data_IF_085142827801
#
_entry.id   IF_085142827801
#
_cell.length_a   1.000
_cell.length_b   1.000
_cell.length_c   1.000
_cell.angle_alpha   90.00
_cell.angle_beta   90.00
_cell.angle_gamma   90.00
#
_symmetry.space_group_name_H-M   'P 1'
#
loop_
_entity.id
_entity.type
_entity.pdbx_description
1 polymer ?
#
# COMPACT_ATOMS: atom_id res chain seq x y z
N UNK A 1 -0.41 -12.22 42.69
CA UNK A 1 0.20 -13.08 40.58
C UNK A 1 -1.06 -13.31 40.22
N UNK A 2 -1.35 -12.43 38.98
CA UNK A 2 -0.97 -11.81 38.30
C UNK A 2 -1.88 -10.69 37.57
N UNK A 3 -1.36 -9.19 37.20
CA UNK A 3 -2.26 -8.10 36.80
C UNK A 3 -1.83 -8.64 34.81
N UNK A 4 -2.32 -9.23 33.98
CA UNK A 4 -2.26 -9.03 32.97
C UNK A 4 -2.52 -7.58 32.57
N UNK A 5 -1.67 -6.50 32.16
CA UNK A 5 -1.71 -5.39 31.66
C UNK A 5 -2.16 -5.26 30.25
N UNK A 6 -3.18 -5.60 29.81
CA UNK A 6 -3.61 -5.45 28.29
C UNK A 6 -3.24 -3.93 28.02
N UNK A 7 -2.06 -3.79 27.42
CA UNK A 7 -1.87 -2.31 26.89
C UNK A 7 -3.21 -2.32 25.77
N UNK A 8 -3.78 -1.13 26.10
CA UNK A 8 -4.92 -0.66 25.46
C UNK A 8 -3.88 0.44 24.27
N UNK A 9 -3.29 0.01 23.12
CA UNK A 9 -3.09 0.90 22.26
C UNK A 9 -4.33 1.77 22.20
N UNK A 10 -3.29 2.78 22.57
CA UNK A 10 -3.97 4.17 22.26
C UNK A 10 -4.66 4.66 20.75
N UNK A 11 -5.57 4.81 21.22
CA UNK A 11 -6.84 5.16 19.89
C UNK A 11 -6.23 6.88 19.57
N UNK A 12 -5.42 6.98 20.13
CA UNK A 12 -5.08 8.32 20.58
C UNK A 12 -4.16 9.22 19.63
N UNK A 13 -3.82 8.29 18.11
CA UNK A 13 -2.61 9.09 17.69
C UNK A 13 -2.73 8.79 16.09
N UNK A 14 -3.98 8.44 15.84
CA UNK A 14 -4.76 8.79 14.26
C UNK A 14 -5.03 9.94 13.68
N UNK A 15 -3.63 10.34 13.14
CA UNK A 15 -3.82 11.53 12.22
C UNK A 15 -4.73 10.97 11.07
N UNK A 16 -6.01 11.03 11.42
CA UNK A 16 -7.04 11.02 10.32
C UNK A 16 -7.05 12.54 10.07
N UNK A 17 -6.15 12.78 9.21
CA UNK A 17 -6.60 14.02 8.01
C UNK A 17 -7.94 12.76 7.46
N UNK A 18 -9.06 13.29 7.51
CA UNK A 18 -10.33 12.56 6.54
C UNK A 18 -9.98 13.73 5.12
N UNK A 19 -9.09 12.83 4.50
CA UNK A 19 -9.57 13.44 3.34
C UNK A 19 -10.82 13.43 2.27
N UNK A 20 -11.99 14.63 2.65
CA UNK A 20 -12.96 14.71 2.29
C UNK A 20 -13.62 14.23 0.74
N UNK A 21 -14.28 13.51 0.70
CA UNK A 21 -14.98 13.53 -0.57
C UNK A 21 -14.51 14.14 -1.56
N UNK A 22 -14.96 15.41 -1.85
CA UNK A 22 -14.98 16.42 -2.40
C UNK A 22 -13.67 16.68 -2.98
N UNK A 23 -12.37 16.50 -1.82
CA UNK A 23 -11.38 16.86 -2.04
C UNK A 23 -10.66 15.53 -3.12
N UNK A 24 -11.12 13.93 -2.98
CA UNK A 24 -10.91 13.44 -3.83
C UNK A 24 -11.30 13.89 -5.48
N UNK A 25 -12.62 13.80 -5.40
CA UNK A 25 -13.13 14.35 -6.72
C UNK A 25 -12.71 15.52 -7.63
N UNK A 26 -12.15 16.53 -6.90
CA UNK A 26 -11.24 17.45 -7.31
C UNK A 26 -10.21 16.95 -7.84
N UNK A 27 -8.94 16.18 -7.02
CA UNK A 27 -8.02 15.73 -7.66
C UNK A 27 -8.42 14.81 -8.93
N UNK A 28 -9.23 13.76 -8.81
CA UNK A 28 -9.31 13.10 -9.82
C UNK A 28 -9.91 13.97 -11.13
N UNK A 29 -10.54 14.71 -11.41
CA UNK A 29 -10.74 16.02 -11.91
C UNK A 29 -9.68 16.54 -12.66
N UNK A 30 -8.46 17.47 -12.04
CA UNK A 30 -7.38 18.02 -12.10
C UNK A 30 -6.80 16.95 -13.00
N UNK A 31 -6.45 15.77 -11.92
CA UNK A 31 -5.87 14.40 -13.18
C UNK A 31 -6.48 13.94 -14.41
N UNK A 32 -7.90 14.16 -14.67
CA UNK A 32 -8.21 14.01 -16.12
C UNK A 32 -8.10 14.78 -16.86
N UNK A 33 -7.87 16.65 -16.72
CA UNK A 33 -7.48 17.56 -17.29
C UNK A 33 -6.14 18.00 -17.29
N UNK A 34 -4.96 16.52 -17.34
CA UNK A 34 -3.73 17.44 -17.02
C UNK A 34 -3.35 18.12 -16.40
N UNK A 35 -4.37 18.84 -15.40
CA UNK A 35 -3.94 19.50 -14.12
C UNK A 35 -2.92 19.69 -13.25
N UNK A 36 -1.59 19.90 -12.50
CA UNK A 36 -1.24 20.04 -11.13
C UNK A 36 -1.99 20.04 -10.02
N UNK A 37 -1.85 19.21 -9.35
CA UNK A 37 -2.21 19.17 -7.99
C UNK A 37 -1.69 18.21 -6.54
N UNK A 38 -1.69 18.15 -5.46
CA UNK A 38 -0.73 18.12 -4.62
C UNK A 38 -1.64 16.82 -3.76
N UNK A 39 -0.14 16.37 -3.57
CA UNK A 39 -0.63 14.63 -3.03
C UNK A 39 0.13 15.06 -1.69
N UNK A 40 -0.20 15.10 -0.22
CA UNK A 40 0.54 14.66 1.34
C UNK A 40 0.33 13.01 1.61
N UNK A 41 1.52 12.55 1.61
CA UNK A 41 1.79 11.34 1.88
C UNK A 41 2.59 11.13 3.24
N UNK A 42 2.12 10.44 4.41
CA UNK A 42 2.75 10.27 5.71
C UNK A 42 2.97 8.53 5.85
N UNK A 43 4.16 8.11 5.10
CA UNK A 43 4.91 6.97 5.49
C UNK A 43 4.60 6.19 6.79
N UNK A 44 4.27 4.99 7.00
CA UNK A 44 4.60 4.52 8.05
C UNK A 44 5.20 3.21 7.72
N UNK A 45 5.72 2.32 8.37
CA UNK A 45 6.74 1.21 8.56
C UNK A 45 5.12 0.37 8.36
N UNK A 46 5.80 -0.13 6.82
CA UNK A 46 4.71 -1.49 6.26
C UNK A 46 3.35 -0.30 5.19
N UNK A 47 3.56 0.79 5.17
CA UNK A 47 2.92 1.08 4.54
C UNK A 47 2.68 1.09 3.17
N UNK A 48 1.70 0.88 2.39
CA UNK A 48 2.19 -0.03 0.60
C UNK A 48 2.38 1.33 -0.09
N UNK A 49 2.95 1.95 -0.91
CA UNK A 49 3.81 2.93 -1.63
C UNK A 49 2.42 3.03 -2.90
N UNK A 50 1.89 4.42 -2.73
CA UNK A 50 0.82 4.58 -3.97
C UNK A 50 1.02 5.28 -4.72
N UNK A 51 2.24 6.02 -4.74
CA UNK A 51 2.70 6.63 -5.68
C UNK A 51 3.94 6.34 -6.42
N UNK A 52 3.83 5.45 -7.45
CA UNK A 52 5.31 4.44 -8.16
C UNK A 52 5.56 5.13 -9.65
N UNK A 53 7.11 5.37 -9.73
CA UNK A 53 7.69 5.52 -11.13
C UNK A 53 6.66 4.30 -11.83
N UNK A 54 6.54 4.83 -13.03
CA UNK A 54 5.71 4.01 -14.10
C UNK A 54 6.72 2.93 -15.10
N UNK A 55 8.21 3.07 -14.62
CA UNK A 55 9.06 1.93 -15.36
C UNK A 55 9.12 1.24 -14.16
N UNK A 56 8.95 1.03 -13.18
CA UNK A 56 8.63 0.11 -11.78
C UNK A 56 7.78 -0.94 -12.20
N UNK A 57 6.64 -0.11 -12.68
CA UNK A 57 5.07 -0.85 -12.87
C UNK A 57 5.68 -1.89 -13.74
N UNK A 58 5.99 -1.48 -15.04
CA UNK A 58 6.57 -2.01 -16.33
C UNK A 58 7.37 -3.27 -15.88
N UNK A 59 8.41 -2.93 -15.11
CA UNK A 59 9.00 -4.20 -14.85
C UNK A 59 8.63 -5.33 -13.91
N UNK A 60 7.32 -4.52 -13.08
CA UNK A 60 6.69 -5.99 -12.28
C UNK A 60 5.67 -6.38 -13.01
N UNK A 61 4.81 -5.70 -14.19
CA UNK A 61 4.20 -6.65 -14.82
C UNK A 61 4.96 -7.50 -16.14
N UNK A 62 6.34 -7.36 -16.40
CA UNK A 62 6.80 -8.24 -16.91
C UNK A 62 7.00 -9.61 -16.77
N UNK A 63 7.08 -9.47 -15.01
CA UNK A 63 6.83 -11.03 -14.26
C UNK A 63 6.10 -11.81 -14.71
N UNK A 64 5.59 -12.93 -15.26
CA UNK A 64 4.77 -13.62 -14.92
C UNK A 64 4.37 -14.41 -13.59
N UNK A 65 3.86 -13.78 -13.26
CA UNK A 65 2.87 -14.04 -11.86
C UNK A 65 2.51 -14.81 -11.98
N UNK A 66 1.98 -15.98 -10.89
CA UNK A 66 1.28 -17.43 -11.11
C UNK A 66 0.69 -18.00 -9.58
N UNK A 67 0.00 -18.70 -9.20
CA UNK A 67 -0.01 -19.24 -8.27
C UNK A 67 1.10 -20.35 -7.89
N UNK A 68 1.62 -20.16 -6.71
CA UNK A 68 3.01 -21.02 -5.95
C UNK A 68 3.82 -20.13 -5.92
N UNK A 69 4.11 -18.92 -6.75
CA UNK A 69 5.34 -18.21 -6.87
C UNK A 69 5.99 -18.06 -5.68
N UNK A 70 7.14 -18.18 -5.34
CA UNK A 70 7.73 -17.82 -4.16
C UNK A 70 8.37 -16.76 -4.11
N UNK A 71 8.45 -15.07 -3.61
CA UNK A 71 8.64 -14.00 -3.49
C UNK A 71 9.38 -13.62 -2.48
N UNK A 72 10.34 -12.79 -2.13
CA UNK A 72 11.01 -11.86 -1.19
C UNK A 72 10.80 -10.61 -1.46
N UNK A 73 10.06 -9.69 -0.19
CA UNK A 73 10.32 -8.31 -0.06
C UNK A 73 10.98 -7.57 0.79
N UNK A 74 11.65 -6.93 0.46
CA UNK A 74 12.73 -5.83 1.65
C UNK A 74 11.08 -4.99 2.60
N UNK A 75 11.24 -5.13 3.79
CA UNK A 75 10.18 -4.30 4.79
C UNK A 75 11.29 -3.42 5.66
N UNK A 76 11.61 -2.30 5.62
CA UNK A 76 12.06 -1.26 6.95
C UNK A 76 11.34 -1.15 8.22
N UNK A 77 12.41 -1.68 9.40
CA UNK A 77 11.59 -1.63 10.59
C UNK A 77 11.38 -0.25 10.82
N UNK A 78 10.32 -0.11 12.05
CA UNK A 78 9.50 1.13 12.46
C UNK A 78 10.55 2.49 12.02
N UNK A 79 11.66 1.90 13.37
CA UNK A 79 12.72 3.03 13.45
C UNK A 79 13.99 3.16 12.16
N UNK A 80 13.85 2.34 11.29
CA UNK A 80 14.44 2.59 9.67
C UNK A 80 15.81 2.10 9.80
N UNK A 81 16.17 1.60 10.75
CA UNK A 81 17.81 1.30 11.03
C UNK A 81 18.29 0.11 10.25
N UNK A 82 16.70 -0.92 10.05
CA UNK A 82 17.23 -2.58 9.66
C UNK A 82 16.65 -2.76 8.41
N UNK A 83 16.71 -3.87 7.89
CA UNK A 83 15.80 -4.32 6.65
C UNK A 83 15.59 -5.59 7.01
N UNK A 84 14.24 -6.33 7.33
CA UNK A 84 13.42 -7.34 7.36
C UNK A 84 13.27 -7.53 6.00
N UNK A 85 13.29 -9.12 5.86
CA UNK A 85 12.93 -9.79 4.91
C UNK A 85 12.18 -10.32 4.56
N UNK A 86 10.33 -9.99 4.00
CA UNK A 86 9.39 -11.26 4.36
C UNK A 86 9.58 -12.34 2.82
N UNK A 87 9.35 -13.56 3.39
CA UNK A 87 8.78 -13.84 1.80
C UNK A 87 7.67 -14.94 2.49
N UNK A 88 7.45 -14.72 1.10
CA UNK A 88 5.41 -15.49 0.87
C UNK A 88 5.61 -15.89 -0.16
N UNK A 89 4.33 -16.58 -0.71
CA UNK A 89 4.25 -17.53 -2.19
C UNK A 89 2.35 -16.89 -2.68
N UNK A 90 2.96 -16.49 -4.08
CA UNK A 90 1.51 -16.08 -4.69
C UNK A 90 0.04 -17.08 -4.29
N UNK A 91 -0.69 -16.86 -3.90
CA UNK A 91 -1.84 -17.62 -3.65
C UNK A 91 -2.62 -16.82 -4.48
N UNK A 92 -3.10 -16.21 -5.16
CA UNK A 92 -3.99 -15.74 -6.54
C UNK A 92 -2.90 -14.64 -6.95
N UNK A 93 -3.38 -14.06 -8.34
CA UNK A 93 -3.15 -12.79 -9.26
C UNK A 93 -4.23 -12.56 -10.01
N UNK A 94 -4.79 -10.76 -9.08
CA UNK A 94 -6.41 -10.72 -9.84
C UNK A 94 -6.46 -9.36 -9.15
N UNK A 95 -6.99 -8.29 -9.78
CA UNK A 95 -7.67 -7.29 -8.48
C UNK A 95 -8.33 -7.04 -6.94
N UNK A 96 -7.76 -6.74 -6.44
CA UNK A 96 -8.07 -6.71 -5.18
C UNK A 96 -9.55 -6.39 -4.91
N UNK A 97 -9.67 -5.36 -5.52
CA UNK A 97 -11.41 -4.32 -5.30
C UNK A 97 -12.00 -4.65 -6.18
N UNK A 98 -13.31 -4.96 -6.56
CA UNK A 98 -14.03 -5.63 -7.68
C UNK A 98 -14.48 -3.70 -8.06
N UNK A 99 -14.51 -2.64 -7.63
CA UNK A 99 -15.18 -1.81 -7.82
C UNK A 99 -13.75 -1.02 -9.08
N UNK A 100 -12.99 -2.11 -8.97
CA UNK A 100 -11.77 -1.14 -9.75
C UNK A 100 -10.93 -2.50 -10.38
N UNK A 101 -11.70 -3.10 -11.73
CA UNK A 101 -11.06 -4.41 -12.25
C UNK A 101 -10.17 -4.21 -12.69
N UNK A 102 -9.58 -3.34 -13.62
CA UNK A 102 -8.11 -3.51 -14.19
C UNK A 102 -6.97 -2.51 -13.10
N UNK A 103 -7.31 -2.54 -12.13
CA UNK A 103 -6.15 -1.86 -10.65
C UNK A 103 -4.97 -2.85 -10.85
N UNK A 104 -4.11 -2.64 -10.51
CA UNK A 104 -3.09 -3.21 -10.11
C UNK A 104 -2.68 -3.47 -8.73
N UNK A 105 -3.43 -2.35 -7.90
CA UNK A 105 -3.85 -2.45 -6.66
C UNK A 105 -3.93 -3.43 -6.06
N UNK A 106 -2.79 -4.14 -5.31
CA UNK A 106 -2.60 -5.32 -4.28
C UNK A 106 -3.21 -6.19 -5.53
N UNK A 107 -2.39 -6.26 -6.52
CA UNK A 107 -2.86 -7.34 -7.50
C UNK A 107 -2.09 -8.87 -7.62
N UNK A 108 -1.18 -9.07 -6.39
CA UNK A 108 -1.19 -9.86 -5.63
C UNK A 108 -1.77 -10.10 -4.63
N UNK A 109 -2.58 -11.47 -4.41
CA UNK A 109 -2.77 -12.32 -3.12
C UNK A 109 -1.98 -13.24 -2.72
N UNK A 110 -1.31 -12.71 -1.39
CA UNK A 110 0.00 -13.48 -0.98
C UNK A 110 -0.12 -14.07 0.46
#
# INVERSE_FOLDING_TARGET
>A
NGKGNGLRISDGMMGRGKVKAQEVIEAVKRGTNMEPFDVVYYPRAGTPEFFVKISLIGKALQIRWCHGMRFKMAIETEDSSRISWFVGTVVSVQASDPAWPESFWRFLQV
#
